data_IF_225602311937
#
_entry.id   IF_225602311937
#
_cell.length_a   1.000
_cell.length_b   1.000
_cell.length_c   1.000
_cell.angle_alpha   90.00
_cell.angle_beta   90.00
_cell.angle_gamma   90.00
#
_symmetry.space_group_name_H-M   'P 1'
#
loop_
_entity.id
_entity.type
_entity.pdbx_description
1 polymer ?
#
# COMPACT_ATOMS: atom_id res chain seq x y z
N UNK A 1 30.00 18.22 12.67
CA UNK A 1 28.68 17.94 12.41
C UNK A 1 28.07 16.88 12.70
N UNK A 2 27.35 16.50 13.80
CA UNK A 2 27.38 14.99 14.59
C UNK A 2 26.45 14.70 13.84
N UNK A 3 26.12 12.88 13.58
CA UNK A 3 25.54 12.31 12.63
C UNK A 3 24.61 11.96 14.07
N UNK A 4 24.97 12.21 14.93
CA UNK A 4 24.43 11.98 16.47
C UNK A 4 23.26 12.77 16.35
N UNK A 5 23.07 14.14 15.86
CA UNK A 5 22.46 14.98 16.82
C UNK A 5 20.85 14.92 15.45
N UNK A 6 20.82 14.66 13.68
CA UNK A 6 20.24 14.57 12.93
C UNK A 6 19.14 12.95 12.78
N UNK A 7 19.91 12.10 14.20
CA UNK A 7 19.10 10.38 14.30
C UNK A 7 18.87 10.33 15.63
N UNK A 8 19.09 10.92 16.66
CA UNK A 8 18.99 10.97 17.66
C UNK A 8 17.72 12.05 18.05
N UNK A 9 18.06 13.63 17.81
CA UNK A 9 17.14 14.57 17.80
C UNK A 9 15.69 14.19 17.97
N UNK A 10 15.51 13.11 16.96
CA UNK A 10 13.57 12.98 16.88
C UNK A 10 13.01 11.97 17.49
N UNK A 11 13.67 11.41 18.60
CA UNK A 11 13.24 9.97 19.43
C UNK A 11 13.67 10.16 21.00
N UNK A 12 12.86 9.58 21.78
CA UNK A 12 12.88 9.05 23.01
C UNK A 12 14.12 8.12 22.68
N UNK A 13 15.36 7.81 23.90
CA UNK A 13 15.93 6.71 23.94
C UNK A 13 14.57 5.24 23.73
N UNK A 14 13.94 5.16 24.76
CA UNK A 14 12.84 4.22 24.50
C UNK A 14 12.45 4.34 23.47
N UNK A 15 11.67 5.06 22.52
CA UNK A 15 11.04 5.03 20.97
C UNK A 15 12.09 4.57 20.38
N UNK A 16 13.09 4.73 20.49
CA UNK A 16 14.48 4.12 19.31
C UNK A 16 14.50 2.78 19.85
N UNK A 17 14.49 1.89 20.64
CA UNK A 17 14.45 0.84 21.30
C UNK A 17 13.04 0.03 20.97
N UNK A 18 12.05 0.77 20.90
CA UNK A 18 10.47 0.37 20.40
C UNK A 18 10.65 -0.48 19.22
N UNK A 19 10.91 0.57 18.94
CA UNK A 19 11.25 1.03 16.81
C UNK A 19 11.97 -0.22 16.50
N UNK A 20 13.16 -0.57 16.95
CA UNK A 20 14.34 -1.59 16.82
C UNK A 20 13.70 -2.88 16.96
N UNK A 21 12.65 -3.11 18.13
CA UNK A 21 11.99 -4.04 17.98
C UNK A 21 10.71 -4.87 17.41
N UNK A 22 10.16 -3.42 17.15
CA UNK A 22 8.70 -3.89 16.20
C UNK A 22 8.80 -4.58 14.65
N UNK A 23 9.59 -4.64 14.03
CA UNK A 23 10.37 -5.39 12.77
C UNK A 23 10.39 -7.00 13.42
N UNK A 24 10.69 -7.17 14.67
CA UNK A 24 11.06 -8.81 14.91
C UNK A 24 9.76 -9.41 15.22
N UNK A 25 9.39 -10.32 14.25
CA UNK A 25 8.47 -11.55 14.43
C UNK A 25 9.48 -12.56 15.42
N UNK A 26 8.10 -12.86 16.04
CA UNK A 26 8.45 -14.39 17.15
C UNK A 26 7.93 -15.50 16.51
N UNK A 27 8.40 -16.54 17.39
CA UNK A 27 8.78 -17.85 16.58
C UNK A 27 7.69 -18.41 15.94
N UNK A 28 6.55 -18.14 17.12
CA UNK A 28 5.31 -18.92 16.66
C UNK A 28 4.16 -17.39 16.31
N UNK A 29 4.63 -16.62 15.96
CA UNK A 29 3.76 -15.57 15.71
C UNK A 29 3.81 -15.34 13.77
N UNK A 30 2.15 -15.53 13.53
CA UNK A 30 2.08 -15.39 12.07
C UNK A 30 2.23 -13.97 11.17
N UNK A 31 2.29 -13.96 9.85
CA UNK A 31 2.51 -12.29 9.50
C UNK A 31 1.20 -11.63 10.02
N UNK A 32 -0.06 -11.96 10.11
CA UNK A 32 -1.02 -10.88 10.94
C UNK A 32 -0.73 -10.98 12.02
N UNK A 33 -0.43 -11.54 13.01
CA UNK A 33 -0.58 -11.52 14.58
C UNK A 33 0.59 -10.58 14.69
N UNK A 34 1.84 -10.43 13.85
CA UNK A 34 2.76 -9.64 14.12
C UNK A 34 2.53 -8.03 13.59
N UNK A 35 1.99 -8.10 12.57
CA UNK A 35 1.25 -6.81 12.18
C UNK A 35 0.46 -6.29 13.19
N UNK A 36 -0.58 -6.72 13.75
CA UNK A 36 -2.02 -6.30 14.77
C UNK A 36 -0.89 -6.27 16.05
N UNK A 37 0.29 -7.17 16.80
CA UNK A 37 0.90 -6.35 17.70
C UNK A 37 2.08 -5.07 17.60
N UNK A 38 2.34 -4.60 16.30
CA UNK A 38 2.84 -3.79 16.21
C UNK A 38 1.87 -2.44 15.86
N UNK A 39 0.43 -2.36 15.57
CA UNK A 39 -0.16 -1.94 14.80
C UNK A 39 -0.57 -0.68 14.99
N UNK A 40 -0.62 -0.78 16.75
CA UNK A 40 -1.22 0.43 17.40
C UNK A 40 0.59 1.67 17.81
N UNK A 41 1.63 0.88 17.54
CA UNK A 41 3.01 1.58 17.88
C UNK A 41 3.28 2.21 16.25
N UNK A 42 2.97 1.44 15.16
CA UNK A 42 3.34 1.49 13.71
C UNK A 42 2.80 3.11 13.33
N UNK A 43 1.61 2.94 14.12
CA UNK A 43 0.75 4.16 13.61
C UNK A 43 1.12 5.08 14.47
N UNK A 44 1.08 4.91 15.95
CA UNK A 44 1.81 6.27 16.77
C UNK A 44 3.11 6.79 16.03
N UNK A 45 3.89 5.95 15.37
CA UNK A 45 5.20 6.62 14.71
C UNK A 45 5.40 7.19 13.69
N UNK A 46 3.70 6.69 12.76
CA UNK A 46 3.61 7.05 11.06
C UNK A 46 3.04 8.51 11.47
N UNK A 47 1.98 8.51 12.56
CA UNK A 47 1.43 10.17 13.05
C UNK A 47 1.78 11.26 13.43
N UNK A 48 3.19 11.17 14.28
CA UNK A 48 4.14 11.64 14.65
C UNK A 48 5.35 11.63 13.44
N UNK A 49 5.46 11.41 12.76
CA UNK A 49 6.38 11.71 11.78
C UNK A 49 8.18 11.16 12.48
N UNK A 50 7.74 10.05 12.99
CA UNK A 50 8.90 9.17 14.12
C UNK A 50 9.49 8.48 13.22
N UNK A 51 8.72 8.17 12.25
CA UNK A 51 9.32 7.00 10.88
C UNK A 51 10.75 7.01 10.50
N UNK A 52 12.03 6.32 10.31
CA UNK A 52 13.26 6.88 9.37
C UNK A 52 12.46 7.03 8.06
N UNK A 53 13.37 7.81 7.10
CA UNK A 53 13.08 8.25 5.57
C UNK A 53 12.87 7.16 5.05
N UNK A 54 13.77 5.88 5.23
CA UNK A 54 14.00 4.72 4.51
C UNK A 54 12.60 3.80 5.11
N UNK A 55 11.62 4.20 6.19
CA UNK A 55 10.95 3.18 6.15
C UNK A 55 9.26 3.60 6.37
N UNK A 56 9.21 5.28 5.82
CA UNK A 56 7.90 5.98 5.64
C UNK A 56 7.07 5.14 4.42
N UNK A 57 7.44 4.30 3.74
CA UNK A 57 6.62 3.46 2.28
C UNK A 57 6.06 2.46 3.01
N UNK A 58 7.06 1.53 3.31
CA UNK A 58 6.78 0.08 4.14
C UNK A 58 7.75 -0.13 5.22
N UNK A 59 7.33 -0.91 5.64
CA UNK A 59 7.91 -1.67 7.04
C UNK A 59 8.33 -2.98 6.94
N UNK A 60 9.22 -3.33 7.15
CA UNK A 60 10.10 -4.93 6.61
C UNK A 60 9.64 -5.74 8.24
N UNK A 61 9.28 -6.81 7.98
CA UNK A 61 9.15 -8.18 8.89
C UNK A 61 10.65 -8.38 8.92
N UNK A 62 11.17 -8.72 10.09
CA UNK A 62 13.04 -8.99 10.53
C UNK A 62 12.75 -10.31 11.12
N UNK A 63 13.80 -11.48 11.39
CA UNK A 63 13.33 -12.23 12.20
C UNK A 63 15.31 -12.22 12.89
N UNK A 64 15.03 -11.93 14.10
CA UNK A 64 16.34 -11.82 14.81
C UNK A 64 16.66 -13.70 15.11
N UNK A 65 18.07 -13.25 14.56
CA UNK A 65 19.26 -15.18 14.25
C UNK A 65 19.95 -14.48 15.50
N UNK A 66 20.27 -15.60 16.34
CA UNK A 66 21.68 -14.99 17.37
C UNK A 66 22.48 -16.30 17.05
N UNK A 67 23.74 -15.41 17.31
CA UNK A 67 24.92 -17.07 16.87
C UNK A 67 25.50 -17.33 18.27
N UNK A 68 26.11 -18.83 18.18
CA UNK A 68 26.87 -18.89 19.70
C UNK A 68 27.94 -18.30 19.75
N UNK A 69 28.48 -16.98 19.16
CA UNK A 69 29.35 -16.56 20.03
C UNK A 69 29.07 -15.12 20.47
N UNK A 70 27.66 -14.94 20.56
CA UNK A 70 26.76 -14.03 21.13
C UNK A 70 26.25 -12.75 20.61
N UNK A 71 26.41 -12.60 19.11
CA UNK A 71 26.85 -11.27 17.76
C UNK A 71 24.88 -12.30 17.64
N UNK A 72 24.37 -11.12 17.13
CA UNK A 72 23.17 -11.06 16.26
C UNK A 72 22.64 -10.47 14.98
N UNK A 73 21.97 -10.99 14.30
CA UNK A 73 21.69 -10.37 12.71
C UNK A 73 20.47 -10.57 12.83
N UNK A 74 19.28 -9.51 12.42
CA UNK A 74 17.74 -9.46 11.98
C UNK A 74 18.04 -9.01 10.62
N UNK A 75 17.48 -10.40 9.57
CA UNK A 75 17.70 -9.78 8.36
C UNK A 75 16.00 -9.78 8.08
N UNK A 76 15.92 -9.12 7.14
CA UNK A 76 14.45 -8.79 6.32
C UNK A 76 13.93 -10.44 5.78
N UNK A 77 12.81 -10.94 6.42
CA UNK A 77 12.19 -12.26 5.68
C UNK A 77 11.37 -12.17 4.84
N UNK A 78 11.71 -10.89 3.91
CA UNK A 78 10.36 -11.14 2.50
C UNK A 78 8.80 -10.46 3.07
N UNK A 79 8.21 -10.48 4.33
CA UNK A 79 7.29 -9.79 4.52
C UNK A 79 7.50 -8.06 5.05
N UNK A 80 6.62 -7.50 4.36
CA UNK A 80 6.27 -6.06 4.63
C UNK A 80 4.60 -5.12 5.14
N UNK A 81 4.47 -4.96 5.50
CA UNK A 81 3.53 -3.93 5.65
C UNK A 81 4.02 -2.49 4.68
N UNK A 82 3.09 -2.39 3.90
CA UNK A 82 2.45 -1.12 3.04
C UNK A 82 1.94 0.10 3.45
N UNK A 83 3.05 0.63 4.26
CA UNK A 83 2.40 2.00 4.76
C UNK A 83 1.37 2.88 4.24
N UNK A 84 1.50 2.75 2.64
CA UNK A 84 0.21 3.39 1.80
C UNK A 84 -1.27 2.97 2.04
N UNK A 85 -1.34 1.46 1.89
CA UNK A 85 -2.72 0.67 1.83
C UNK A 85 -2.71 0.32 3.08
N UNK A 86 -1.58 0.03 4.16
CA UNK A 86 -1.82 -0.45 5.18
C UNK A 86 -1.81 -2.83 5.27
N UNK A 87 -1.51 -2.74 3.93
CA UNK A 87 -1.63 -4.31 3.74
C UNK A 87 -0.80 -5.18 3.99
N UNK A 88 -0.39 -6.33 4.29
CA UNK A 88 0.84 -7.26 4.53
C UNK A 88 1.16 -7.56 2.77
N UNK A 89 1.89 -7.26 2.52
CA UNK A 89 3.07 -7.60 1.60
C UNK A 89 4.00 -8.83 1.80
N UNK A 90 3.75 -10.26 1.23
CA UNK A 90 4.77 -11.12 0.75
C UNK A 90 5.79 -10.35 -0.21
N UNK A 91 7.23 -10.10 0.18
CA UNK A 91 8.04 -9.17 -0.65
C UNK A 91 9.40 -10.45 -1.30
N UNK A 92 9.47 -11.35 -0.86
CA UNK A 92 10.44 -12.43 -0.60
C UNK A 92 11.67 -11.70 -0.43
N UNK A 93 12.68 -11.67 -1.54
CA UNK A 93 13.95 -11.32 -1.08
C UNK A 93 13.99 -9.99 -1.81
N UNK A 94 13.73 -9.77 -2.86
CA UNK A 94 13.22 -8.12 -3.75
C UNK A 94 12.41 -7.20 -3.24
N UNK A 95 12.83 -5.60 -2.90
CA UNK A 95 12.22 -4.53 -3.38
C UNK A 95 11.45 -4.59 -4.78
N UNK A 96 11.47 -5.01 -5.65
CA UNK A 96 10.55 -4.65 -6.29
C UNK A 96 8.95 -5.85 -6.30
N UNK A 97 9.45 -6.27 -5.66
CA UNK A 97 8.00 -6.62 -4.85
C UNK A 97 7.22 -6.35 -4.72
N UNK A 98 7.83 -4.67 -3.22
CA UNK A 98 6.84 -3.83 -2.79
C UNK A 98 6.16 -2.87 -4.14
N UNK A 99 7.29 -2.69 -5.32
CA UNK A 99 6.67 -1.96 -6.11
C UNK A 99 5.42 -2.15 -7.25
N UNK A 100 6.15 -4.02 -7.22
CA UNK A 100 4.82 -4.20 -7.84
C UNK A 100 3.22 -4.23 -6.86
N UNK A 101 3.57 -4.05 -6.04
CA UNK A 101 2.08 -4.00 -5.12
C UNK A 101 1.47 -2.96 -5.39
N UNK A 102 2.66 -1.74 -5.34
CA UNK A 102 2.03 -0.08 -5.33
C UNK A 102 1.81 -0.34 -7.04
N UNK A 103 2.11 -0.47 -7.96
CA UNK A 103 1.63 -0.88 -9.22
C UNK A 103 0.18 -1.71 -9.43
N UNK A 104 -0.15 -2.56 -8.80
CA UNK A 104 -0.66 -3.37 -8.95
C UNK A 104 -2.07 -3.59 -7.70
N UNK A 105 -1.60 -3.31 -6.83
CA UNK A 105 -2.97 -3.42 -5.60
C UNK A 105 -2.56 -2.68 -4.58
N UNK A 106 -2.11 -2.24 -4.55
CA UNK A 106 -1.74 -0.88 -3.52
C UNK A 106 -3.21 -0.08 -3.54
N UNK A 107 -4.40 0.31 -2.95
CA UNK A 107 -5.16 1.31 -2.62
C UNK A 107 -5.14 2.92 -1.98
N UNK A 108 -4.03 2.70 -1.36
CA UNK A 108 -3.72 4.19 -1.21
C UNK A 108 -2.28 4.70 -2.23
N UNK A 109 -2.73 5.75 -1.62
CA UNK A 109 -1.30 6.10 -2.81
C UNK A 109 -0.20 7.17 -2.30
N UNK A 110 -0.08 7.15 -0.75
CA UNK A 110 0.93 7.83 0.28
C UNK A 110 2.20 7.74 0.32
N UNK A 111 2.60 6.69 -0.56
CA UNK A 111 4.29 6.30 -1.53
C UNK A 111 4.53 7.49 -2.23
N UNK A 112 3.64 8.27 -2.78
CA UNK A 112 3.87 9.05 -3.98
C UNK A 112 3.16 10.03 -3.52
N UNK A 113 4.55 11.58 -2.53
CA UNK A 113 4.19 12.68 -1.86
C UNK A 113 4.77 13.85 -3.25
N UNK A 114 5.08 13.29 -4.34
CA UNK A 114 5.19 14.77 -5.57
C UNK A 114 4.22 15.27 -5.88
N UNK A 115 3.84 16.31 -5.93
CA UNK A 115 2.55 17.11 -6.66
C UNK A 115 3.25 17.30 -7.87
N UNK A 116 1.88 17.09 -8.59
CA UNK A 116 2.09 17.39 -10.04
C UNK A 116 2.47 18.27 -10.77
N UNK A 117 2.72 19.81 -10.61
CA UNK A 117 3.26 21.06 -10.48
C UNK A 117 5.15 20.40 -10.27
N UNK A 118 5.44 19.93 -9.10
CA UNK A 118 6.92 19.97 -8.91
C UNK A 118 6.88 18.34 -10.05
N UNK A 119 6.00 17.31 -10.19
CA UNK A 119 6.76 16.11 -11.24
C UNK A 119 7.15 17.31 -12.51
N UNK A 120 6.18 18.20 -13.08
CA UNK A 120 6.36 18.69 -14.18
C UNK A 120 7.47 19.50 -14.23
N UNK A 121 8.24 20.40 -13.38
CA UNK A 121 9.82 20.68 -13.19
C UNK A 121 10.85 20.04 -12.70
N UNK A 122 10.72 18.59 -12.43
CA UNK A 122 11.51 17.55 -12.51
C UNK A 122 11.51 17.25 -13.58
N UNK A 123 10.31 16.57 -14.05
CA UNK A 123 10.72 15.93 -15.77
C UNK A 123 11.16 16.94 -16.57
N UNK A 124 11.27 18.58 -16.74
CA UNK A 124 11.69 19.37 -17.52
C UNK A 124 13.32 19.35 -17.21
N UNK A 125 13.51 18.54 -16.63
CA UNK A 125 14.98 19.04 -16.45
C UNK A 125 15.76 18.28 -17.00
N UNK A 126 16.81 18.26 -17.90
CA UNK A 126 18.07 17.13 -18.48
C UNK A 126 18.02 16.25 -17.80
N UNK A 127 18.34 15.25 -18.20
CA UNK A 127 18.82 14.07 -17.57
C UNK A 127 20.03 13.79 -16.24
N UNK A 128 20.53 14.66 -16.88
CA UNK A 128 22.16 15.11 -16.19
C UNK A 128 21.62 15.71 -14.91
N UNK A 129 20.73 16.52 -14.98
CA UNK A 129 20.40 17.67 -14.07
C UNK A 129 19.84 16.99 -12.72
N UNK A 130 19.10 15.97 -12.92
CA UNK A 130 18.42 14.98 -12.31
C UNK A 130 19.67 14.88 -11.05
N UNK A 131 18.93 14.84 -9.67
CA UNK A 131 19.24 14.29 -8.76
C UNK A 131 18.94 13.05 -8.28
N UNK A 132 19.60 11.80 -7.26
CA UNK A 132 19.16 10.89 -7.34
C UNK A 132 17.59 10.65 -6.72
N UNK A 133 17.67 11.69 -5.91
CA UNK A 133 16.01 12.02 -5.19
C UNK A 133 15.06 12.31 -6.20
N UNK A 134 15.51 12.99 -7.08
CA UNK A 134 14.82 13.42 -8.59
C UNK A 134 14.30 12.26 -9.58
N UNK A 135 15.00 11.81 -9.65
CA UNK A 135 14.80 10.18 -10.49
C UNK A 135 13.90 9.23 -9.89
N UNK A 136 14.45 9.02 -8.33
CA UNK A 136 13.29 8.29 -6.91
C UNK A 136 11.90 8.62 -7.24
N UNK A 137 12.20 10.15 -7.26
CA UNK A 137 10.40 10.53 -7.09
C UNK A 137 9.06 10.66 -8.07
N UNK A 138 10.28 11.06 -9.68
CA UNK A 138 9.48 10.42 -10.41
C UNK A 138 9.55 8.90 -11.02
N UNK A 139 10.28 8.09 -10.69
CA UNK A 139 9.83 6.61 -10.77
C UNK A 139 8.27 6.38 -9.59
N UNK A 140 8.18 6.63 -8.82
CA UNK A 140 7.21 6.40 -7.46
C UNK A 140 5.71 7.27 -8.27
N UNK A 141 5.77 8.41 -8.66
CA UNK A 141 4.76 8.99 -9.96
C UNK A 141 4.70 8.28 -10.30
N UNK A 142 4.95 7.90 -11.46
CA UNK A 142 5.14 6.40 -12.93
C UNK A 142 4.37 5.45 -11.97
N UNK A 143 5.09 4.88 -11.14
CA UNK A 143 4.07 3.48 -10.49
C UNK A 143 2.68 3.96 -9.92
N UNK A 144 2.51 5.26 -9.42
CA UNK A 144 1.34 6.00 -9.00
C UNK A 144 0.21 5.90 -10.80
N UNK A 145 0.65 6.90 -11.47
CA UNK A 145 0.01 7.10 -12.61
C UNK A 145 -0.36 5.72 -13.29
N UNK A 146 0.59 4.14 -13.15
CA UNK A 146 0.24 3.30 -13.80
C UNK A 146 -0.47 2.58 -13.05
N UNK A 147 -0.59 2.64 -11.53
CA UNK A 147 -1.81 2.11 -10.79
C UNK A 147 -3.31 2.80 -10.77
N UNK A 148 -3.57 3.98 -10.92
CA UNK A 148 -4.43 4.71 -11.17
C UNK A 148 -5.00 4.66 -12.65
N UNK A 149 -4.56 4.54 -13.71
CA UNK A 149 -4.99 4.14 -14.78
C UNK A 149 -5.76 2.71 -14.91
N UNK A 150 -4.97 1.77 -14.31
CA UNK A 150 -5.21 0.45 -14.54
C UNK A 150 -6.68 0.42 -13.29
N UNK A 151 -6.80 1.11 -12.29
CA UNK A 151 -7.92 1.02 -11.31
C UNK A 151 -9.25 1.76 -12.36
N UNK A 152 -8.74 2.58 -13.10
CA UNK A 152 -10.18 3.65 -13.70
C UNK A 152 -10.62 2.77 -15.02
N UNK A 153 -9.20 1.57 -15.43
CA UNK A 153 -9.74 0.56 -16.33
C UNK A 153 -10.80 -0.23 -16.04
N UNK A 154 -10.56 -0.53 -14.34
CA UNK A 154 -11.28 -1.87 -13.98
C UNK A 154 -12.73 -0.88 -13.52
N UNK A 155 -12.47 0.12 -13.23
CA UNK A 155 -14.18 0.80 -13.05
C UNK A 155 -14.92 1.16 -14.26
N UNK A 156 -14.38 1.29 -15.27
CA UNK A 156 -15.03 1.53 -16.09
C UNK A 156 -15.65 -0.18 -16.88
N UNK A 157 -14.86 -1.13 -16.95
CA UNK A 157 -15.52 -2.11 -17.17
C UNK A 157 -16.37 -3.04 -16.34
N UNK A 158 -16.24 -2.71 -14.72
CA UNK A 158 -17.54 -2.88 -14.16
C UNK A 158 -18.55 -2.01 -14.24
N UNK A 159 -18.76 -0.47 -14.78
CA UNK A 159 -19.58 -0.10 -15.06
C UNK A 159 -20.26 -0.15 -16.11
N UNK A 160 -19.68 -0.51 -17.13
CA UNK A 160 -20.31 -1.54 -18.46
C UNK A 160 -21.48 -2.79 -17.78
N UNK A 161 -20.57 -3.39 -17.13
CA UNK A 161 -21.09 -4.99 -16.54
C UNK A 161 -22.43 -4.35 -16.06
N UNK A 162 -22.39 -3.61 -15.06
CA UNK A 162 -23.60 -2.68 -14.38
C UNK A 162 -24.54 -2.32 -15.00
N UNK A 163 -24.40 -1.58 -16.14
CA UNK A 163 -25.28 -1.07 -16.60
C UNK A 163 -25.51 -2.25 -17.92
N UNK A 164 -25.03 -3.03 -18.34
CA UNK A 164 -25.94 -4.23 -18.75
C UNK A 164 -27.13 -5.36 -18.22
N UNK A 165 -26.89 -5.02 -16.60
CA UNK A 165 -27.74 -6.20 -15.57
C UNK A 165 -28.77 -4.84 -15.43
N UNK A 166 -28.57 -3.44 -15.59
CA UNK A 166 -29.62 -2.44 -15.65
C UNK A 166 -30.90 -2.73 -16.65
N UNK A 167 -29.84 -2.79 -17.83
CA UNK A 167 -31.10 -3.01 -18.84
C UNK A 167 -31.53 -4.48 -19.52
N UNK A 168 -31.23 -5.35 -18.71
CA UNK A 168 -31.60 -6.56 -18.53
C UNK A 168 -32.99 -6.95 -17.76
N UNK A 169 -32.46 -6.60 -16.01
CA UNK A 169 -33.20 -6.19 -15.19
C UNK A 169 -34.79 -5.42 -15.82
N UNK A 170 -34.66 -4.14 -16.15
CA UNK A 170 -35.37 -3.20 -17.02
C UNK A 170 -36.45 -3.99 -18.23
N UNK A 171 -35.84 -4.99 -19.12
CA UNK A 171 -36.69 -5.71 -19.95
C UNK A 171 -37.32 -6.72 -19.61
N UNK A 172 -36.79 -7.58 -18.21
CA UNK A 172 -37.49 -7.94 -17.83
C UNK A 172 -38.56 -7.62 -17.01
N UNK A 173 -38.71 -6.78 -15.84
CA UNK A 173 -39.84 -5.81 -15.80
C UNK A 173 -40.94 -5.31 -16.43
N UNK A 174 -40.31 -5.22 -18.37
CA UNK A 174 -41.16 -4.55 -18.99
C UNK A 174 -41.96 -5.84 -19.64
N UNK A 175 -41.26 -6.89 -19.54
CA UNK A 175 -41.95 -8.25 -20.07
C UNK A 175 -42.77 -8.58 -19.13
N UNK A 176 -42.49 -8.71 -17.60
CA UNK A 176 -43.33 -9.31 -16.41
C UNK A 176 -45.18 -8.47 -16.78
N UNK A 177 -44.47 -7.27 -16.64
CA UNK A 177 -45.51 -5.93 -16.52
C UNK A 177 -46.08 -5.73 -17.83
N UNK A 178 -46.41 -6.43 -19.14
CA UNK A 178 -46.77 -6.29 -20.46
C UNK A 178 -47.95 -7.17 -20.29
N UNK A 179 -49.26 -5.82 -20.75
CA UNK A 179 -50.81 -6.97 -21.09
C UNK A 179 -50.75 -8.23 -21.62
N UNK A 180 -49.89 -8.59 -22.43
CA UNK A 180 -49.48 -9.83 -23.47
C UNK A 180 -48.55 -10.46 -22.80
N UNK A 181 -47.83 -10.19 -21.57
CA UNK A 181 -47.01 -10.68 -20.85
C UNK A 181 -47.20 -11.54 -19.77
N UNK A 182 -46.48 -12.13 -18.63
CA UNK A 182 -46.95 -12.74 -17.45
C UNK A 182 -48.04 -12.49 -17.03
N UNK A 183 -49.47 -13.01 -17.30
CA UNK A 183 -50.90 -12.37 -16.85
C UNK A 183 -50.58 -11.79 -15.86
N UNK A 184 -50.73 -10.05 -15.11
CA UNK A 184 -50.46 -9.58 -14.13
C UNK A 184 -51.46 -9.92 -12.60
N UNK A 185 -52.37 -11.05 -13.39
CA UNK A 185 -53.59 -11.60 -12.31
C UNK A 185 -52.72 -12.99 -11.88
N UNK A 186 -51.85 -13.74 -12.16
CA UNK A 186 -51.11 -14.64 -11.42
C UNK A 186 -50.03 -14.43 -10.33
N UNK A 187 -49.63 -13.08 -10.64
CA UNK A 187 -48.40 -12.72 -9.94
C UNK A 187 -49.39 -11.93 -8.60
N UNK A 188 -50.81 -11.77 -8.82
CA UNK A 188 -51.08 -10.89 -7.03
C UNK A 188 -52.00 -12.15 -6.60
N UNK A 189 -51.95 -13.31 -6.95
CA UNK A 189 -52.58 -14.65 -6.23
C UNK A 189 -51.06 -15.47 -5.35
N UNK A 190 -50.26 -14.99 -5.05
CA UNK A 190 -49.46 -15.17 -3.66
C UNK A 190 -48.94 -13.96 -3.04
#
# INVERSE_FOLDING_TARGET
MDLNRQIYGRYTPEEWVEYCWMPQVRINETPAEWKERIWGRLTYFKENDLLPIESKKYFNARKLIRFPDGSSYAPTIGIAICLSCNELVYTGKSIKTIESHWKAACTGNKYCELKYGDFLKIKHKHESDRTFDDTRALHYYELWISNAIRRLKRAREVGKKIQACIKIQRKILEWIYRPDGFDAQKLSLH
#
